data_IF_450027222135
#
_entry.id   IF_450027222135
#
_cell.length_a   1.000
_cell.length_b   1.000
_cell.length_c   1.000
_cell.angle_alpha   90.00
_cell.angle_beta   90.00
_cell.angle_gamma   90.00
#
_symmetry.space_group_name_H-M   'P 1'
#
loop_
_entity.id
_entity.type
_entity.pdbx_description
1 polymer ?
#
# COMPACT_ATOMS: atom_id res chain seq x y z
N UNK A 1 32.93 53.20 -14.13
CA UNK A 1 31.79 52.75 -13.15
C UNK A 1 31.72 51.41 -13.68
N UNK A 2 31.93 50.69 -12.17
CA UNK A 2 31.99 49.32 -12.48
C UNK A 2 31.13 48.62 -11.00
N UNK A 3 29.73 48.05 -12.23
CA UNK A 3 28.24 47.70 -11.22
C UNK A 3 28.98 46.05 -10.97
N UNK A 4 28.93 45.66 -9.60
CA UNK A 4 29.03 44.86 -8.94
C UNK A 4 27.58 43.66 -8.88
N UNK A 5 27.49 42.78 -9.53
CA UNK A 5 26.06 41.99 -9.77
C UNK A 5 26.27 41.18 -8.56
N UNK A 6 25.72 41.11 -7.58
CA UNK A 6 25.35 40.22 -6.47
C UNK A 6 24.33 38.87 -6.85
N UNK A 7 24.93 37.79 -7.53
CA UNK A 7 24.05 37.00 -7.63
C UNK A 7 23.41 36.44 -6.30
N UNK A 8 22.35 36.79 -6.10
CA UNK A 8 21.35 36.31 -5.04
C UNK A 8 21.22 34.67 -4.89
N UNK A 9 22.07 33.59 -4.82
CA UNK A 9 21.47 32.38 -4.80
C UNK A 9 20.06 31.61 -4.48
N UNK A 10 19.17 31.48 -5.25
CA UNK A 10 17.68 31.32 -4.64
C UNK A 10 18.23 29.87 -4.02
N UNK A 11 17.64 29.75 -2.67
CA UNK A 11 17.47 28.52 -1.79
C UNK A 11 16.23 27.79 -2.45
N UNK A 12 16.70 26.71 -3.01
CA UNK A 12 15.16 25.69 -3.04
C UNK A 12 14.82 25.34 -1.52
N UNK A 13 13.80 25.49 -1.61
CA UNK A 13 12.71 25.10 -0.31
C UNK A 13 12.12 24.08 -0.79
N UNK A 14 12.69 22.55 -0.42
CA UNK A 14 12.01 21.54 -0.58
C UNK A 14 10.80 21.42 0.01
N UNK A 15 9.53 21.60 -0.70
CA UNK A 15 8.07 21.54 -0.55
C UNK A 15 7.71 20.02 0.41
N UNK A 16 7.40 19.82 1.33
CA UNK A 16 6.85 18.12 2.09
C UNK A 16 6.41 17.89 0.94
N UNK A 17 6.89 16.78 0.60
CA UNK A 17 5.76 16.23 -0.28
C UNK A 17 4.35 16.39 0.06
N UNK A 18 3.42 16.31 -0.31
CA UNK A 18 1.74 16.13 0.12
C UNK A 18 2.16 14.43 -0.04
N UNK A 19 1.54 14.00 1.38
CA UNK A 19 1.57 12.36 1.16
C UNK A 19 0.26 12.10 0.31
N UNK A 20 0.81 11.24 -0.48
CA UNK A 20 -0.55 10.89 -1.39
C UNK A 20 -1.31 9.69 -0.70
N UNK A 21 -2.45 9.89 -1.28
CA UNK A 21 -4.12 9.67 -0.51
C UNK A 21 -3.95 8.48 -1.05
N UNK A 22 -4.48 7.26 -0.71
CA UNK A 22 -5.10 6.26 -0.96
C UNK A 22 -6.33 5.29 -0.46
N UNK A 23 -7.09 4.53 -1.34
CA UNK A 23 -8.16 3.70 -0.84
C UNK A 23 -7.71 2.60 -0.38
N UNK A 24 -8.56 1.82 0.75
CA UNK A 24 -8.03 0.17 1.06
C UNK A 24 -9.70 -0.37 1.45
N UNK A 25 -9.42 -1.58 1.04
CA UNK A 25 -9.88 -2.39 1.27
C UNK A 25 -9.67 -3.69 2.41
N UNK A 26 -10.36 -4.67 2.17
CA UNK A 26 -9.93 -6.03 2.94
C UNK A 26 -10.04 -7.12 1.87
N UNK A 27 -9.11 -8.28 1.90
CA UNK A 27 -9.94 -9.14 1.17
C UNK A 27 -9.07 -10.49 1.80
N UNK A 28 -9.85 -11.52 1.49
CA UNK A 28 -8.98 -13.45 1.74
C UNK A 28 -9.51 -13.83 0.81
N UNK A 29 -8.46 -14.45 0.10
CA UNK A 29 -8.95 -15.57 -1.04
C UNK A 29 -8.41 -16.82 -0.98
N UNK A 30 -7.55 -17.02 0.20
CA UNK A 30 -6.62 -18.19 0.42
C UNK A 30 -5.48 -18.83 -0.22
N UNK A 31 -4.88 -17.72 -1.01
CA UNK A 31 -4.21 -18.14 -2.06
C UNK A 31 -2.74 -17.59 -1.53
N UNK A 32 -1.44 -18.46 -2.17
CA UNK A 32 -0.23 -17.87 -2.36
C UNK A 32 0.32 -15.91 -2.47
N UNK A 33 -0.65 -15.80 -3.18
CA UNK A 33 -0.42 -14.12 -3.82
C UNK A 33 0.44 -14.17 -4.73
N UNK A 34 0.79 -13.01 -5.55
CA UNK A 34 1.27 -12.54 -6.71
C UNK A 34 3.21 -12.70 -6.41
N UNK A 35 3.14 -12.37 -4.78
CA UNK A 35 4.80 -12.34 -4.62
C UNK A 35 5.21 -13.72 -4.10
N UNK A 36 4.50 -14.98 -4.18
CA UNK A 36 4.92 -15.82 -4.39
C UNK A 36 5.28 -16.26 -2.67
N UNK A 37 4.05 -15.99 -1.61
CA UNK A 37 4.64 -15.96 -0.49
C UNK A 37 3.98 -16.78 0.55
N UNK A 38 3.78 -18.43 -0.10
CA UNK A 38 3.08 -19.72 0.79
C UNK A 38 3.41 -20.63 -0.40
N UNK A 39 2.74 -21.45 -0.45
CA UNK A 39 2.64 -22.78 -1.07
C UNK A 39 1.33 -23.10 -2.32
N UNK A 40 1.25 -24.34 -2.93
CA UNK A 40 0.05 -24.59 -3.53
C UNK A 40 -1.25 -24.92 -2.46
N UNK A 41 -0.76 -25.23 -1.26
CA UNK A 41 -1.79 -25.34 -0.53
C UNK A 41 -2.17 -23.81 0.10
N UNK A 42 -1.60 -22.44 0.07
CA UNK A 42 -2.42 -21.38 0.48
C UNK A 42 -1.20 -20.43 1.13
N UNK A 43 -1.57 -19.30 1.72
CA UNK A 43 -0.32 -18.59 1.87
C UNK A 43 0.21 -19.12 3.30
N UNK A 44 1.59 -18.27 3.39
CA UNK A 44 2.17 -18.68 4.97
C UNK A 44 1.11 -17.75 5.94
N UNK A 45 0.84 -18.23 6.94
CA UNK A 45 0.57 -18.14 7.86
C UNK A 45 0.37 -16.71 8.19
N UNK A 46 1.99 -15.82 8.39
CA UNK A 46 2.01 -14.57 8.76
C UNK A 46 1.34 -13.76 7.81
N UNK A 47 1.28 -14.21 6.55
CA UNK A 47 0.10 -13.26 5.89
C UNK A 47 -1.20 -12.54 6.04
N UNK A 48 -1.91 -13.03 7.10
CA UNK A 48 -2.75 -12.99 8.32
C UNK A 48 -2.41 -11.44 9.12
N UNK A 49 -1.33 -11.15 9.13
CA UNK A 49 -0.98 -10.75 10.11
C UNK A 49 0.49 -10.94 10.73
N UNK A 50 1.06 -10.17 10.36
CA UNK A 50 2.72 -10.01 10.50
C UNK A 50 2.68 -10.09 12.49
N UNK A 51 2.84 -8.57 12.62
CA UNK A 51 2.42 -8.82 13.87
C UNK A 51 1.58 -7.73 14.15
N UNK A 52 1.17 -7.36 15.86
CA UNK A 52 0.35 -6.35 16.08
C UNK A 52 0.35 -4.76 15.30
N UNK A 53 -0.24 -4.10 14.15
CA UNK A 53 0.48 -3.04 13.43
C UNK A 53 1.27 -3.26 12.12
N UNK A 54 1.59 -4.45 11.71
CA UNK A 54 2.04 -4.94 10.58
C UNK A 54 1.61 -6.22 10.02
N UNK A 55 0.89 -5.68 8.33
CA UNK A 55 -0.16 -6.07 7.93
C UNK A 55 0.58 -6.53 6.86
N UNK A 56 -0.24 -7.61 5.80
CA UNK A 56 -0.09 -7.74 4.37
C UNK A 56 -0.81 -7.00 3.38
N UNK A 57 -0.42 -6.67 2.06
CA UNK A 57 -1.62 -6.44 1.16
C UNK A 57 -1.34 -6.84 -0.59
N UNK A 58 -2.31 -7.18 -1.11
CA UNK A 58 -2.57 -6.70 -2.56
C UNK A 58 -2.57 -5.22 -3.05
N UNK A 59 -1.73 -4.71 -3.82
CA UNK A 59 -1.02 -3.65 -4.23
C UNK A 59 -1.59 -3.42 -4.98
N UNK A 60 -2.86 -2.03 -6.16
CA UNK A 60 -3.10 -1.51 -6.89
C UNK A 60 -1.82 -2.29 -7.46
N UNK A 61 -1.97 -2.39 -9.41
CA UNK A 61 -0.91 -2.06 -10.31
C UNK A 61 -0.02 -1.11 -10.44
N UNK A 62 -0.05 -0.32 -10.04
CA UNK A 62 1.15 0.84 -9.54
C UNK A 62 1.95 0.52 -8.58
N UNK A 63 1.29 -0.18 -7.36
CA UNK A 63 2.50 -0.39 -6.06
C UNK A 63 2.92 -1.75 -6.39
N UNK A 64 2.60 -2.38 -7.08
CA UNK A 64 3.06 -3.91 -7.57
C UNK A 64 3.97 -3.74 -8.46
N UNK A 65 3.55 -3.40 -9.41
CA UNK A 65 4.56 -3.36 -10.70
C UNK A 65 3.99 -2.51 -12.08
N UNK A 66 4.91 -1.27 -11.92
CA UNK A 66 4.55 -0.38 -13.13
C UNK A 66 4.69 -0.96 -14.40
N UNK A 67 5.33 -2.20 -14.82
CA UNK A 67 5.47 -2.61 -15.98
C UNK A 67 4.47 -3.43 -16.31
N UNK A 68 3.46 -3.76 -15.58
CA UNK A 68 1.68 -4.43 -15.56
C UNK A 68 2.00 -5.51 -15.35
N UNK A 69 3.48 -6.50 -14.85
CA UNK A 69 3.78 -7.60 -14.60
C UNK A 69 2.34 -8.21 -13.09
N UNK A 70 2.19 -9.34 -13.51
CA UNK A 70 1.23 -10.13 -12.13
C UNK A 70 1.69 -11.35 -11.47
N UNK A 71 3.06 -10.85 -11.49
CA UNK A 71 4.11 -12.37 -10.77
C UNK A 71 5.40 -11.55 -10.73
N UNK A 72 5.61 -11.71 -9.45
CA UNK A 72 7.05 -10.97 -8.55
C UNK A 72 7.31 -9.93 -9.63
N UNK A 73 6.34 -8.53 -8.88
CA UNK A 73 6.37 -7.66 -9.11
C UNK A 73 7.32 -6.54 -8.72
N UNK A 74 8.11 -5.55 -9.29
CA UNK A 74 9.14 -4.91 -8.78
C UNK A 74 8.91 -4.33 -7.23
N UNK A 75 7.34 -4.36 -6.96
CA UNK A 75 6.80 -3.92 -5.51
C UNK A 75 7.05 -4.79 -4.76
N UNK A 76 6.89 -6.26 -4.96
CA UNK A 76 6.93 -7.05 -3.78
C UNK A 76 7.92 -6.91 -2.90
N UNK A 77 7.43 -7.36 -1.52
CA UNK A 77 8.09 -6.75 -0.02
C UNK A 77 8.76 -5.32 -0.05
N UNK A 78 7.60 -4.70 -0.93
CA UNK A 78 7.56 -3.45 -0.25
C UNK A 78 7.10 -2.59 0.85
N UNK A 79 7.18 -2.23 1.51
CA UNK A 79 6.42 -1.55 2.92
C UNK A 79 5.84 0.07 2.85
N UNK A 80 4.91 0.07 3.30
CA UNK A 80 4.47 1.56 3.41
C UNK A 80 3.59 1.56 4.60
N UNK A 81 3.85 2.77 5.59
CA UNK A 81 3.21 3.29 6.48
C UNK A 81 2.08 3.83 5.96
N UNK A 82 0.84 3.42 6.10
CA UNK A 82 -0.28 3.99 6.04
C UNK A 82 -1.07 5.01 7.65
N UNK A 83 -1.85 6.08 7.38
CA UNK A 83 -1.59 6.46 8.47
C UNK A 83 -3.35 7.02 7.92
N UNK A 84 -4.06 6.95 8.78
CA UNK A 84 -5.86 6.91 8.61
C UNK A 84 -6.37 8.20 8.32
N UNK A 85 -6.84 8.69 7.63
CA UNK A 85 -7.53 10.09 7.52
C UNK A 85 -9.14 10.48 8.21
N UNK A 86 -9.39 9.54 8.59
CA UNK A 86 -10.49 9.59 9.57
C UNK A 86 -12.06 9.23 8.68
N UNK A 87 -11.57 8.95 7.37
CA UNK A 87 -12.90 8.54 6.42
C UNK A 87 -13.07 7.42 5.49
N UNK A 88 -14.00 7.30 4.85
CA UNK A 88 -14.04 6.26 3.81
C UNK A 88 -13.79 6.80 2.46
N UNK A 89 -13.79 6.31 1.55
CA UNK A 89 -14.15 6.92 -0.17
C UNK A 89 -15.84 7.19 -0.06
N UNK A 90 -16.79 6.38 0.01
CA UNK A 90 -18.04 6.71 0.17
C UNK A 90 -18.69 6.29 1.42
N UNK A 91 -19.61 6.88 1.10
CA UNK A 91 -21.11 6.89 2.78
C UNK A 91 -21.18 5.40 2.69
N UNK A 92 -21.29 4.66 1.94
CA UNK A 92 -21.29 3.03 2.19
C UNK A 92 -20.14 2.02 1.75
N UNK A 93 -19.48 2.75 1.82
CA UNK A 93 -17.67 1.62 1.54
C UNK A 93 -17.37 1.34 3.00
N UNK A 94 -17.33 1.62 3.98
CA UNK A 94 -17.01 1.34 5.41
C UNK A 94 -16.75 2.83 6.32
N UNK A 95 -16.38 2.25 7.45
CA UNK A 95 -16.79 3.46 8.86
C UNK A 95 -15.42 3.81 8.65
N UNK A 96 -14.13 3.63 8.14
CA UNK A 96 -12.75 4.32 8.31
C UNK A 96 -12.46 3.92 10.18
N UNK A 97 -11.19 4.38 10.18
CA UNK A 97 -11.19 4.48 11.70
C UNK A 97 -10.74 5.76 12.32
N UNK A 98 -9.72 6.01 13.63
CA UNK A 98 -9.29 6.75 14.17
C UNK A 98 -8.51 7.59 13.40
N UNK A 99 -8.51 9.02 12.97
CA UNK A 99 -7.42 10.16 12.13
C UNK A 99 -6.41 9.93 12.80
N UNK A 100 -5.37 9.59 12.39
CA UNK A 100 -3.98 9.74 12.47
C UNK A 100 -3.22 8.73 13.17
N UNK A 101 -4.43 7.34 13.20
CA UNK A 101 -3.44 5.79 13.73
C UNK A 101 -2.87 5.37 12.38
N UNK A 102 -1.73 4.69 12.51
CA UNK A 102 -1.05 4.22 11.89
C UNK A 102 -1.14 2.73 11.44
N UNK A 103 -0.89 2.14 10.94
CA UNK A 103 -0.11 0.43 10.41
C UNK A 103 1.14 0.66 9.20
N UNK A 104 1.82 -0.67 9.10
CA UNK A 104 2.70 -0.95 8.30
C UNK A 104 2.13 -1.78 7.33
N UNK A 105 2.01 -1.89 6.46
CA UNK A 105 1.51 -3.08 5.05
C UNK A 105 2.98 -3.30 4.34
N UNK A 106 2.64 -4.86 4.51
CA UNK A 106 3.78 -5.00 2.96
C UNK A 106 3.24 -5.49 1.51
N UNK A 107 3.34 -5.17 0.75
CA UNK A 107 2.99 -5.44 -0.56
C UNK A 107 3.24 -7.47 -1.26
N UNK A 108 2.76 -8.20 -0.41
CA UNK A 108 3.25 -9.74 -1.27
C UNK A 108 2.29 -10.31 -2.15
N UNK A 109 1.20 -9.13 -2.51
CA UNK A 109 0.41 -9.71 -3.80
C UNK A 109 -0.19 -8.83 -4.56
N UNK A 110 -1.14 -8.67 -5.84
CA UNK A 110 -1.46 -7.82 -6.84
C UNK A 110 -2.86 -7.90 -6.41
N UNK A 111 -4.02 -6.07 -6.83
CA UNK A 111 -5.01 -6.60 -6.70
C UNK A 111 -5.18 -5.80 -8.43
N UNK A 112 -5.59 -6.42 -8.98
CA UNK A 112 -5.61 -6.55 -10.60
C UNK A 112 -6.65 -5.57 -10.33
N UNK A 113 -6.67 -4.42 -11.82
CA UNK A 113 -7.77 -3.39 -12.13
C UNK A 113 -9.05 -4.40 -12.64
N UNK A 114 -8.50 -5.50 -13.42
CA UNK A 114 -9.50 -6.43 -14.26
C UNK A 114 -10.46 -7.64 -12.93
N UNK A 115 -11.80 -6.90 -12.83
CA UNK A 115 -12.44 -7.18 -12.12
C UNK A 115 -12.18 -6.60 -10.40
N UNK A 116 -11.42 -5.70 -10.24
CA UNK A 116 -11.37 -4.73 -9.09
C UNK A 116 -11.17 -3.40 -9.85
N UNK A 117 -12.15 -2.56 -10.72
CA UNK A 117 -11.60 -0.98 -11.19
C UNK A 117 -12.14 -0.37 -10.29
N UNK A 118 -13.23 -0.69 -9.53
CA UNK A 118 -13.97 0.35 -8.60
C UNK A 118 -12.82 0.65 -7.39
N UNK A 119 -12.04 -0.18 -7.38
CA UNK A 119 -10.68 0.02 -6.10
C UNK A 119 -8.99 0.35 -6.97
N UNK A 120 -8.90 -0.63 -7.42
CA UNK A 120 -7.27 -0.76 -8.06
C UNK A 120 -7.38 -0.64 -9.25
N UNK A 121 -6.51 1.02 -9.24
CA UNK A 121 -6.45 2.03 -10.68
C UNK A 121 -5.25 1.02 -11.64
N UNK A 122 -5.35 1.20 -12.84
CA UNK A 122 -4.27 0.60 -14.30
C UNK A 122 -3.16 1.60 -13.56
N UNK A 123 -2.21 1.50 -13.75
CA UNK A 123 -1.12 2.00 -13.94
C UNK A 123 -0.91 3.79 -14.06
N UNK A 124 -0.74 4.33 -13.82
CA UNK A 124 -0.88 5.99 -14.19
C UNK A 124 -2.78 6.71 -14.30
N UNK A 125 -3.30 5.47 -13.69
CA UNK A 125 -4.62 6.10 -13.82
C UNK A 125 -5.50 6.40 -12.34
N UNK A 126 -6.76 6.83 -12.23
CA UNK A 126 -7.55 6.57 -10.87
C UNK A 126 -8.54 5.87 -10.73
N UNK A 127 -8.52 5.57 -9.54
CA UNK A 127 -9.84 4.48 -9.19
C UNK A 127 -11.30 5.27 -9.22
N UNK A 128 -12.44 4.67 -9.35
CA UNK A 128 -14.07 5.31 -9.14
C UNK A 128 -14.08 6.95 -8.22
N UNK A 129 -13.01 6.54 -6.80
CA UNK A 129 -13.22 7.62 -5.89
C UNK A 129 -11.97 8.11 -6.11
N UNK A 130 -11.54 8.68 -7.53
CA UNK A 130 -10.55 9.03 -7.43
C UNK A 130 -8.94 9.19 -7.19
N UNK A 131 -8.77 8.19 -6.60
CA UNK A 131 -7.60 7.85 -6.21
C UNK A 131 -6.52 6.86 -7.32
N UNK A 132 -5.41 7.41 -7.18
CA UNK A 132 -4.31 6.82 -7.90
C UNK A 132 -3.27 5.54 -7.25
N UNK A 133 -4.16 5.03 -6.20
CA UNK A 133 -3.55 3.84 -5.44
C UNK A 133 -4.48 3.38 -4.56
N UNK A 134 -4.10 1.80 -4.26
CA UNK A 134 -5.17 0.85 -3.33
C UNK A 134 -4.30 0.15 -2.91
N UNK A 135 -4.90 -0.20 -1.58
CA UNK A 135 -4.40 -1.17 -0.57
C UNK A 135 -5.05 -2.04 0.02
N UNK A 136 -5.55 -3.31 -0.63
CA UNK A 136 -6.22 -4.22 -0.02
C UNK A 136 -5.27 -5.59 0.90
N UNK A 137 -6.02 -5.32 1.81
CA UNK A 137 -5.25 -5.28 3.22
C UNK A 137 -5.80 -7.03 3.77
N UNK A 138 -5.37 -7.64 3.70
CA UNK A 138 -4.97 -9.32 3.82
C UNK A 138 -5.94 -9.32 5.30
N UNK A 139 -7.16 -9.79 5.53
CA UNK A 139 -7.77 -10.11 6.74
C UNK A 139 -9.38 -11.19 6.64
N UNK A 140 -9.20 -12.02 7.02
CA UNK A 140 -10.37 -12.82 7.03
C UNK A 140 -11.81 -12.20 8.29
N UNK A 141 -11.21 -10.84 8.32
CA UNK A 141 -12.85 -9.79 8.52
C UNK A 141 -12.41 -8.83 9.15
N UNK A 142 -12.70 -8.37 10.01
CA UNK A 142 -12.69 -6.83 11.29
C UNK A 142 -11.85 -8.22 12.63
N UNK A 143 -11.24 -9.24 12.34
CA UNK A 143 -10.89 -9.54 13.78
C UNK A 143 -9.40 -8.82 13.34
N UNK A 144 -8.96 -9.08 14.50
CA UNK A 144 -7.70 -8.40 14.81
C UNK A 144 -6.97 -6.63 14.69
N UNK A 145 -8.10 -5.93 14.13
CA UNK A 145 -8.01 -4.32 14.31
C UNK A 145 -7.55 -3.23 13.31
N UNK A 146 -7.90 -4.67 11.87
CA UNK A 146 -7.65 -3.75 10.38
C UNK A 146 -8.93 -3.03 10.35
N UNK A 147 -8.23 -1.35 10.14
CA UNK A 147 -9.31 -0.32 9.77
C UNK A 147 -10.67 -0.82 9.07
N UNK A 148 -11.78 -0.18 8.95
CA UNK A 148 -12.88 -0.31 7.94
C UNK A 148 -13.02 0.47 6.60
N UNK A 149 -12.02 0.40 5.60
CA UNK A 149 -11.76 0.52 4.60
C UNK A 149 -11.48 2.34 4.63
N UNK A 150 -10.74 2.75 5.65
CA UNK A 150 -10.27 4.43 5.39
C UNK A 150 -10.08 4.82 4.27
N UNK A 151 -9.83 5.65 3.94
CA UNK A 151 -9.00 6.97 2.93
C UNK A 151 -7.41 6.97 4.37
N UNK A 152 -6.98 6.59 3.15
CA UNK A 152 -5.13 6.93 3.98
C UNK A 152 -4.12 7.42 3.53
N UNK A 153 -3.50 8.29 4.05
CA UNK A 153 -2.06 8.93 3.73
C UNK A 153 -1.36 7.88 3.68
N UNK A 154 -0.39 7.45 2.54
CA UNK A 154 0.90 6.69 2.54
C UNK A 154 2.22 6.82 2.49
N UNK A 155 3.29 6.55 2.70
CA UNK A 155 4.54 6.58 2.51
C UNK A 155 4.82 5.37 2.63
N UNK A 156 6.07 5.20 1.67
CA UNK A 156 7.29 3.87 1.50
C UNK A 156 8.15 4.16 2.59
N UNK A 157 8.29 3.20 3.27
CA UNK A 157 8.84 2.78 5.05
C UNK A 157 9.79 1.61 4.64
N UNK A 158 11.08 1.90 5.21
CA UNK A 158 11.53 0.47 5.59
C UNK A 158 10.82 -0.39 6.01
N UNK A 159 10.51 -1.99 5.81
CA UNK A 159 10.06 -3.17 6.48
C UNK A 159 10.80 -2.63 7.77
N UNK A 160 9.57 -3.32 8.70
CA UNK A 160 9.98 -3.61 10.34
C UNK A 160 11.37 -5.26 9.82
N UNK A 161 11.95 -5.65 10.82
CA UNK A 161 13.00 -6.49 10.62
C UNK A 161 12.37 -7.98 10.39
N UNK A 162 10.98 -8.52 11.85
CA UNK A 162 9.79 -9.61 11.05
C UNK A 162 9.51 -9.44 9.97
N UNK A 163 8.90 -8.26 9.11
CA UNK A 163 8.35 -8.11 7.63
C UNK A 163 9.09 -8.91 6.66
N UNK A 164 10.72 -8.39 7.12
CA UNK A 164 12.00 -8.64 6.19
C UNK A 164 11.81 -9.90 5.81
N UNK A 165 11.90 -10.53 7.19
CA UNK A 165 12.70 -12.02 7.74
C UNK A 165 11.51 -12.72 7.04
N UNK A 166 10.13 -12.15 7.53
CA UNK A 166 8.87 -13.13 6.94
C UNK A 166 9.31 -12.95 5.28
N UNK A 167 9.38 -11.95 4.38
CA UNK A 167 9.20 -12.02 2.91
C UNK A 167 10.50 -12.63 2.22
N UNK A 168 11.81 -13.18 3.11
CA UNK A 168 13.13 -13.76 2.73
C UNK A 168 12.33 -15.40 2.02
N UNK A 169 11.01 -15.90 3.09
CA UNK A 169 11.05 -16.88 2.62
C UNK A 169 9.67 -17.65 1.08
N UNK A 170 9.51 -16.14 0.60
CA UNK A 170 8.84 -15.81 -0.32
C UNK A 170 9.74 -16.33 -1.69
N UNK A 171 8.37 -16.83 -3.01
CA UNK A 171 10.05 -17.20 -3.96
C UNK A 171 10.38 -15.77 -4.71
N UNK A 172 9.36 -14.61 -4.85
CA UNK A 172 10.10 -13.67 -5.21
C UNK A 172 11.05 -12.64 -4.95
N UNK A 173 11.63 -13.63 -3.39
CA UNK A 173 12.57 -12.21 -2.38
C UNK A 173 14.01 -11.77 -3.63
#
# INVERSE_FOLDING_TARGET
>A
MKFLYTLFGIASIASPALAALATTTRYYDGQEGACGCGTSSGPFSWQLGISSGVYTAAGSQALFDTGGSTWCGAGCGTCYELTNQGYSACSTCGTGAGSGETITVMVTNVCPNNGNAQWCPVVGGVNEYGYGAHFDIMSEGLVGGVWDNPVVSYTQVACPSAASSDYEQCVCY
#
